data_IF_539077313592
#
_entry.id   IF_539077313592
#
_cell.length_a   1.000
_cell.length_b   1.000
_cell.length_c   1.000
_cell.angle_alpha   90.00
_cell.angle_beta   90.00
_cell.angle_gamma   90.00
#
_symmetry.space_group_name_H-M   'P 1'
#
loop_
_entity.id
_entity.type
_entity.pdbx_description
1 polymer ?
#
# COMPACT_ATOMS: atom_id res chain seq x y z
N UNK A 1 -20.98 -46.13 -5.42
CA UNK A 1 -21.74 -44.54 -6.13
C UNK A 1 -21.27 -43.59 -4.91
N UNK A 2 -20.93 -43.45 -3.58
CA UNK A 2 -20.32 -42.32 -2.93
C UNK A 2 -19.23 -42.19 -3.42
N UNK A 3 -17.68 -42.39 -3.51
CA UNK A 3 -16.76 -42.63 -4.34
C UNK A 3 -16.75 -41.24 -5.51
N UNK A 4 -17.97 -41.50 -6.06
CA UNK A 4 -17.95 -40.60 -7.74
C UNK A 4 -18.46 -39.44 -7.28
N UNK A 5 -19.20 -39.31 -6.22
CA UNK A 5 -19.73 -37.54 -6.07
C UNK A 5 -18.49 -36.98 -4.90
N UNK A 6 -18.10 -37.40 -4.38
CA UNK A 6 -16.72 -36.90 -3.42
C UNK A 6 -15.65 -36.69 -4.17
N UNK A 7 -15.69 -37.42 -5.58
CA UNK A 7 -14.36 -36.76 -6.63
C UNK A 7 -14.81 -35.38 -7.29
N UNK A 8 -16.16 -35.42 -7.44
CA UNK A 8 -16.33 -33.73 -7.87
C UNK A 8 -15.60 -32.82 -7.12
N UNK A 9 -16.67 -33.08 -5.80
CA UNK A 9 -16.06 -31.97 -4.59
C UNK A 9 -15.03 -31.72 -4.72
N UNK A 10 -13.83 -32.97 -4.43
CA UNK A 10 -12.63 -33.09 -4.15
C UNK A 10 -11.88 -32.20 -5.36
N UNK A 11 -12.37 -32.49 -6.51
CA UNK A 11 -11.63 -31.89 -7.58
C UNK A 11 -11.76 -30.46 -7.88
N UNK A 12 -13.42 -29.87 -7.78
CA UNK A 12 -13.58 -28.45 -7.45
C UNK A 12 -13.17 -27.77 -6.48
N UNK A 13 -13.11 -28.13 -4.88
CA UNK A 13 -11.84 -27.85 -4.46
C UNK A 13 -10.71 -27.49 -4.61
N UNK A 14 -9.96 -28.54 -5.20
CA UNK A 14 -8.61 -28.79 -5.90
C UNK A 14 -8.39 -27.95 -6.81
N UNK A 15 -9.39 -27.50 -7.74
CA UNK A 15 -9.03 -26.10 -8.63
C UNK A 15 -9.80 -24.55 -7.72
N UNK A 16 -10.68 -24.87 -7.12
CA UNK A 16 -10.69 -23.88 -6.30
C UNK A 16 -9.87 -23.07 -5.38
N UNK A 17 -8.65 -24.03 -4.92
CA UNK A 17 -7.42 -23.69 -4.31
C UNK A 17 -6.38 -23.35 -5.20
N UNK A 18 -6.41 -23.87 -6.56
CA UNK A 18 -5.73 -23.56 -7.49
C UNK A 18 -5.75 -21.90 -8.11
N UNK A 19 -6.98 -21.47 -7.74
CA UNK A 19 -6.84 -19.82 -8.71
C UNK A 19 -6.84 -18.75 -7.52
N UNK A 20 -5.98 -18.20 -6.69
CA UNK A 20 -6.22 -17.07 -6.29
C UNK A 20 -6.88 -15.61 -7.27
N UNK A 21 -7.49 -14.35 -6.07
CA UNK A 21 -7.72 -13.33 -6.56
C UNK A 21 -6.27 -12.42 -6.36
N UNK A 22 -5.81 -12.01 -6.60
CA UNK A 22 -5.02 -10.58 -6.03
C UNK A 22 -5.15 -9.12 -6.44
N UNK A 23 -5.72 -8.28 -5.53
CA UNK A 23 -6.07 -7.37 -5.87
C UNK A 23 -4.84 -6.28 -6.73
N UNK A 24 -5.65 -5.43 -7.23
CA UNK A 24 -4.64 -4.47 -8.43
C UNK A 24 -5.33 -3.32 -7.96
N UNK A 25 -4.26 -2.49 -6.72
CA UNK A 25 -4.64 -1.40 -6.35
C UNK A 25 -4.61 -0.14 -7.40
N UNK A 26 -5.56 0.76 -7.55
CA UNK A 26 -5.34 1.83 -8.75
C UNK A 26 -4.65 2.92 -8.12
N UNK A 27 -3.61 3.79 -8.86
CA UNK A 27 -3.49 4.89 -8.76
C UNK A 27 -4.63 6.14 -8.00
N UNK A 28 -4.51 6.67 -7.08
CA UNK A 28 -5.15 7.80 -6.32
C UNK A 28 -5.48 8.92 -7.40
N UNK A 29 -6.55 9.55 -7.52
CA UNK A 29 -6.49 11.13 -8.23
C UNK A 29 -5.64 11.97 -7.34
N UNK A 30 -5.25 13.12 -8.61
CA UNK A 30 -4.47 14.27 -7.96
C UNK A 30 -5.09 15.34 -7.57
N UNK A 31 -4.56 15.67 -6.76
CA UNK A 31 -5.43 17.30 -6.63
C UNK A 31 -4.37 18.60 -6.78
N UNK A 32 -5.31 19.32 -7.47
CA UNK A 32 -4.78 20.49 -8.39
C UNK A 32 -5.18 22.01 -7.42
N UNK A 33 -4.56 22.93 -7.68
CA UNK A 33 -4.96 24.25 -7.70
C UNK A 33 -5.89 24.76 -8.52
N UNK A 34 -6.64 26.23 -8.51
CA UNK A 34 -7.40 26.64 -9.88
C UNK A 34 -6.13 26.62 -10.88
N UNK A 35 -4.97 26.94 -10.67
CA UNK A 35 -4.35 27.52 -11.97
C UNK A 35 -3.51 25.98 -12.57
N UNK A 36 -3.75 24.62 -11.80
CA UNK A 36 -3.12 23.26 -12.11
C UNK A 36 -2.09 23.19 -11.41
N UNK A 37 -1.54 23.93 -10.51
CA UNK A 37 -0.10 23.21 -10.07
C UNK A 37 -0.70 21.99 -9.01
N UNK A 38 0.27 20.97 -8.96
CA UNK A 38 -0.37 20.09 -8.00
C UNK A 38 -0.17 20.14 -6.43
N UNK A 39 -1.05 19.98 -5.51
CA UNK A 39 -1.37 20.04 -4.48
C UNK A 39 -1.36 19.07 -3.52
N UNK A 40 -1.40 17.75 -4.17
CA UNK A 40 -1.10 16.26 -3.81
C UNK A 40 -1.11 15.44 -5.34
N UNK A 41 0.39 14.60 -4.96
CA UNK A 41 0.06 13.86 -6.36
C UNK A 41 0.57 12.26 -5.85
N UNK A 42 1.34 11.35 -6.62
CA UNK A 42 1.64 9.94 -6.21
C UNK A 42 2.72 10.05 -6.67
N UNK A 43 3.71 9.35 -5.84
CA UNK A 43 5.31 8.95 -5.73
C UNK A 43 5.48 7.85 -5.75
N UNK A 44 6.23 6.88 -6.67
CA UNK A 44 7.04 5.48 -6.42
C UNK A 44 7.43 5.85 -4.86
N UNK A 45 7.37 4.69 -4.39
CA UNK A 45 8.38 4.17 -3.21
C UNK A 45 8.40 2.75 -3.45
N UNK A 46 9.40 2.24 -2.28
CA UNK A 46 9.40 0.90 -1.96
C UNK A 46 9.07 0.59 -0.40
N UNK A 47 8.65 -0.24 -0.39
CA UNK A 47 8.40 -1.31 0.29
C UNK A 47 9.54 -2.91 0.90
N UNK A 48 9.26 -3.31 2.13
CA UNK A 48 9.93 -4.38 2.44
C UNK A 48 8.84 -5.02 2.65
N UNK A 49 8.80 -6.38 1.88
CA UNK A 49 7.99 -7.50 2.20
C UNK A 49 8.77 -8.74 2.61
N UNK A 50 8.61 -9.93 3.22
CA UNK A 50 9.46 -10.58 3.81
C UNK A 50 7.93 -12.19 3.84
N UNK A 51 8.72 -13.05 3.27
CA UNK A 51 7.26 -14.40 3.06
C UNK A 51 8.23 -15.34 4.31
N UNK A 52 7.20 -15.56 5.58
CA UNK A 52 8.08 -16.18 6.66
C UNK A 52 8.31 -17.50 6.36
N UNK A 53 7.43 -18.17 5.40
CA UNK A 53 8.13 -19.68 4.90
C UNK A 53 8.70 -20.08 4.11
N UNK A 54 9.54 -18.70 3.69
CA UNK A 54 10.76 -18.99 2.88
C UNK A 54 11.57 -18.15 3.59
N UNK A 55 11.65 -17.16 4.80
CA UNK A 55 13.05 -16.46 5.07
C UNK A 55 13.76 -17.11 6.32
N UNK A 56 13.00 -18.46 6.52
CA UNK A 56 13.87 -19.43 7.58
C UNK A 56 13.97 -18.38 8.71
N UNK A 57 15.24 -17.90 9.44
CA UNK A 57 15.10 -17.85 10.60
C UNK A 57 14.93 -16.02 10.77
N UNK A 58 13.79 -15.90 11.29
CA UNK A 58 12.90 -14.13 11.56
C UNK A 58 13.96 -13.17 11.90
N UNK A 59 14.16 -14.26 13.26
CA UNK A 59 15.04 -13.35 14.25
C UNK A 59 16.72 -12.46 13.73
N UNK A 60 17.50 -13.89 13.35
CA UNK A 60 18.76 -13.41 12.56
C UNK A 60 18.33 -12.51 11.60
N UNK A 61 17.31 -12.71 10.51
CA UNK A 61 16.73 -12.19 9.51
C UNK A 61 16.66 -10.87 9.75
N UNK A 62 15.93 -10.31 10.63
CA UNK A 62 15.51 -8.46 11.20
C UNK A 62 16.83 -8.43 11.58
N UNK A 63 17.96 -9.23 12.01
CA UNK A 63 18.77 -8.58 13.06
C UNK A 63 20.06 -8.35 11.90
N UNK A 64 19.98 -9.51 10.73
CA UNK A 64 20.75 -8.76 9.69
C UNK A 64 20.29 -7.77 8.92
N UNK A 65 19.04 -7.41 8.93
CA UNK A 65 18.52 -6.23 7.66
C UNK A 65 18.82 -5.21 8.62
N UNK A 66 18.70 -4.76 9.67
CA UNK A 66 18.78 -3.71 10.84
C UNK A 66 20.05 -3.02 10.17
N UNK A 67 21.23 -3.96 9.58
CA UNK A 67 22.63 -3.40 9.37
C UNK A 67 22.44 -2.80 7.98
N UNK A 68 20.97 -2.92 6.81
CA UNK A 68 21.14 -2.45 5.87
C UNK A 68 19.95 -1.10 5.86
N UNK A 69 19.17 -1.75 6.33
CA UNK A 69 18.06 -0.64 6.29
C UNK A 69 17.35 0.08 7.88
N UNK A 70 17.57 0.78 8.16
CA UNK A 70 17.20 1.56 9.49
C UNK A 70 15.69 1.03 9.57
N UNK A 71 15.42 -0.19 10.37
CA UNK A 71 14.24 -0.76 11.32
C UNK A 71 13.95 0.05 12.35
N UNK A 72 12.96 0.27 12.84
CA UNK A 72 12.52 0.61 14.30
C UNK A 72 11.67 -0.33 14.75
N UNK A 73 12.33 -0.12 16.13
CA UNK A 73 11.41 -1.20 17.32
C UNK A 73 9.73 -1.38 17.17
N UNK A 74 8.91 -0.40 16.36
CA UNK A 74 7.42 -0.55 15.83
C UNK A 74 7.45 -1.01 14.66
N UNK A 75 8.44 -0.57 13.40
CA UNK A 75 8.61 -1.70 12.44
C UNK A 75 8.13 -2.90 12.88
N UNK A 76 9.02 -3.48 13.65
CA UNK A 76 9.40 -5.11 14.03
C UNK A 76 8.45 -5.56 14.71
N UNK A 77 7.84 -4.90 15.72
CA UNK A 77 6.63 -5.04 16.76
C UNK A 77 5.48 -5.47 15.74
N UNK A 78 4.88 -4.15 14.58
CA UNK A 78 3.84 -4.94 13.99
C UNK A 78 3.99 -5.63 12.80
N UNK A 79 5.31 -5.93 12.25
CA UNK A 79 5.48 -7.42 11.34
C UNK A 79 5.23 -8.38 12.23
N UNK A 80 5.89 -8.39 13.76
CA UNK A 80 5.64 -9.50 14.21
C UNK A 80 4.34 -9.74 14.59
N UNK A 81 3.08 -9.01 14.86
CA UNK A 81 1.95 -9.34 15.46
C UNK A 81 0.80 -9.57 14.28
N UNK A 82 1.25 -8.90 13.00
CA UNK A 82 0.89 -9.15 11.32
C UNK A 82 1.38 -10.54 11.12
N UNK A 83 2.65 -11.02 11.38
CA UNK A 83 3.10 -12.35 10.98
C UNK A 83 2.52 -13.53 11.86
N UNK A 84 1.93 -13.54 13.19
CA UNK A 84 1.40 -14.45 13.83
C UNK A 84 -0.55 -14.87 13.40
N UNK A 85 -0.79 -13.69 12.54
CA UNK A 85 -2.18 -13.71 11.87
C UNK A 85 -2.38 -14.18 10.51
N UNK A 86 -1.08 -14.01 9.99
CA UNK A 86 -1.22 -14.38 8.33
C UNK A 86 0.10 -15.98 8.35
N UNK A 87 -0.65 -16.15 6.87
CA UNK A 87 -0.34 -17.22 6.51
C UNK A 87 1.08 -17.54 6.38
N UNK A 88 2.25 -18.20 6.52
CA UNK A 88 3.39 -18.97 6.41
C UNK A 88 4.20 -18.09 5.10
N UNK A 89 3.21 -18.77 3.87
CA UNK A 89 3.45 -18.13 2.60
C UNK A 89 3.05 -17.19 1.95
N UNK A 90 2.21 -16.64 2.39
CA UNK A 90 1.55 -15.02 2.36
C UNK A 90 3.34 -13.72 2.99
N UNK A 91 3.47 -12.75 2.00
CA UNK A 91 3.93 -11.51 1.79
C UNK A 91 3.35 -10.90 3.16
N UNK A 92 4.51 -10.81 4.42
CA UNK A 92 4.25 -9.66 5.39
C UNK A 92 5.15 -8.35 5.24
N UNK A 93 4.53 -7.21 5.35
CA UNK A 93 5.75 -6.10 5.25
C UNK A 93 5.94 -5.61 6.43
N UNK A 94 7.45 -5.84 6.20
CA UNK A 94 8.47 -5.20 7.83
C UNK A 94 8.36 -3.74 7.91
N UNK A 95 9.25 -3.32 6.52
CA UNK A 95 8.84 -1.76 6.50
C UNK A 95 8.33 -1.30 5.55
N UNK A 96 7.41 -0.15 5.08
CA UNK A 96 6.27 0.42 4.49
C UNK A 96 7.62 1.44 3.56
N UNK A 97 8.97 2.28 3.93
CA UNK A 97 9.09 2.90 3.11
C UNK A 97 10.67 2.96 3.49
N UNK A 98 10.90 2.44 2.42
CA UNK A 98 12.47 2.45 2.04
C UNK A 98 13.18 3.55 0.89
N UNK A 99 13.78 3.92 1.72
CA UNK A 99 14.48 5.34 0.90
C UNK A 99 15.47 4.07 -0.49
N UNK A 100 15.66 5.29 -1.30
CA UNK A 100 16.32 4.94 -2.41
C UNK A 100 17.49 4.13 -2.70
N UNK A 101 18.62 4.63 -1.35
CA UNK A 101 19.72 4.14 -1.08
C UNK A 101 19.59 3.28 0.20
N UNK A 102 18.49 3.05 0.69
CA UNK A 102 18.90 1.63 1.75
C UNK A 102 18.25 0.48 0.37
N UNK A 103 17.22 1.14 -0.76
CA UNK A 103 16.82 0.21 -1.60
C UNK A 103 18.17 -0.05 -2.47
N UNK A 104 18.99 0.33 -2.93
CA UNK A 104 20.49 -0.08 -3.80
C UNK A 104 20.74 -0.44 -3.24
N UNK A 105 21.40 -0.85 -1.40
CA UNK A 105 21.97 -1.69 -0.46
C UNK A 105 21.77 -3.05 -0.66
N UNK A 106 20.03 -2.67 -0.61
CA UNK A 106 19.29 -4.30 0.04
C UNK A 106 19.32 -4.60 -1.44
N UNK A 107 19.31 -4.39 -2.88
CA UNK A 107 19.52 -5.09 -3.91
C UNK A 107 21.17 -5.78 -4.67
N UNK A 108 22.17 -5.21 -3.75
CA UNK A 108 23.50 -5.46 -4.21
C UNK A 108 23.50 -7.29 -3.29
N UNK A 109 22.72 -7.21 -2.03
CA UNK A 109 22.47 -8.33 -1.32
C UNK A 109 21.18 -9.24 -1.16
N UNK A 110 20.89 -9.05 -1.91
CA UNK A 110 19.47 -9.54 -1.99
C UNK A 110 19.49 -11.03 -2.09
N UNK A 111 20.32 -11.39 -3.11
CA UNK A 111 20.66 -12.96 -3.18
C UNK A 111 20.90 -14.01 -1.85
N UNK A 112 21.40 -12.76 -0.60
CA UNK A 112 21.58 -13.49 0.91
C UNK A 112 19.98 -13.62 1.25
N UNK A 113 19.28 -12.94 1.06
CA UNK A 113 17.79 -13.15 1.87
C UNK A 113 17.05 -13.76 1.30
N UNK A 114 16.89 -14.95 0.97
CA UNK A 114 15.57 -15.81 0.21
C UNK A 114 14.61 -15.47 0.91
N UNK A 115 13.09 -14.85 0.28
CA UNK A 115 11.58 -14.88 0.97
C UNK A 115 11.75 -12.91 1.33
N UNK A 116 12.41 -12.32 0.93
CA UNK A 116 12.80 -11.06 0.90
C UNK A 116 12.80 -10.50 0.25
N UNK A 117 11.67 -9.36 -0.99
CA UNK A 117 11.33 -8.64 -1.71
C UNK A 117 10.90 -7.33 -1.63
N UNK A 118 11.69 -6.37 -2.13
CA UNK A 118 11.11 -4.55 -2.43
C UNK A 118 10.00 -4.59 -3.39
N UNK A 119 9.06 -4.64 -2.96
CA UNK A 119 7.65 -3.97 -3.59
C UNK A 119 7.79 -3.03 -3.55
N UNK A 120 7.42 -2.08 -4.98
CA UNK A 120 7.27 -1.08 -5.41
C UNK A 120 5.21 -0.88 -4.99
N UNK A 121 5.45 0.35 -4.87
CA UNK A 121 3.84 0.92 -4.52
C UNK A 121 3.61 2.40 -4.66
N UNK A 122 2.73 2.81 -4.96
CA UNK A 122 2.43 4.49 -4.77
C UNK A 122 2.14 5.43 -3.65
N UNK A 123 3.19 6.11 -3.25
CA UNK A 123 2.51 6.95 -2.08
C UNK A 123 2.41 8.03 -2.34
N UNK A 124 1.71 8.64 -0.99
CA UNK A 124 0.94 10.23 -1.49
C UNK A 124 1.72 11.39 -0.90
N UNK A 125 2.12 12.03 -1.82
CA UNK A 125 3.12 13.29 -1.08
C UNK A 125 2.42 14.62 -1.77
N UNK A 126 2.36 15.88 -0.60
CA UNK A 126 1.95 16.99 -0.53
C UNK A 126 2.99 17.80 -0.73
N UNK A 127 3.09 18.11 -1.77
CA UNK A 127 4.50 19.15 -2.34
C UNK A 127 4.64 20.62 -1.68
N UNK A 128 3.53 20.94 -1.14
CA UNK A 128 3.39 22.41 -0.38
C UNK A 128 2.71 22.40 0.99
N UNK A 129 3.47 20.93 1.85
CA UNK A 129 3.52 20.29 3.00
C UNK A 129 2.31 21.16 3.66
N UNK A 130 2.93 21.96 4.71
CA UNK A 130 1.99 22.28 6.14
C UNK A 130 0.61 23.62 5.50
N UNK A 131 1.02 24.33 4.26
CA UNK A 131 0.32 25.73 3.82
C UNK A 131 -0.74 24.89 3.92
N UNK A 132 -1.59 23.72 3.27
CA UNK A 132 -2.60 23.50 2.92
C UNK A 132 -3.25 21.98 3.79
N UNK A 133 -2.30 21.73 4.82
CA UNK A 133 -2.97 20.00 5.87
C UNK A 133 -3.87 20.15 6.30
N UNK A 134 -4.43 21.33 6.41
CA UNK A 134 -5.96 21.41 7.28
C UNK A 134 -6.97 21.81 6.70
N UNK A 135 -6.82 22.04 4.60
CA UNK A 135 -7.81 21.50 3.70
C UNK A 135 -7.74 21.07 3.01
N UNK A 136 -6.57 20.09 2.38
CA UNK A 136 -6.15 18.36 2.23
C UNK A 136 -6.85 17.82 2.48
N UNK A 137 -6.18 17.73 4.14
CA UNK A 137 -5.73 16.71 4.90
C UNK A 137 -4.69 15.96 4.35
N UNK A 138 -4.79 14.43 4.98
CA UNK A 138 -3.92 13.42 4.62
C UNK A 138 -4.70 12.15 4.11
N UNK A 139 -3.50 11.38 3.64
CA UNK A 139 -4.46 9.63 3.93
C UNK A 139 -3.11 9.16 4.56
N UNK A 140 -3.89 8.45 5.28
CA UNK A 140 -3.37 7.19 6.40
C UNK A 140 -3.89 5.66 6.16
N UNK A 141 -3.20 4.78 7.01
CA UNK A 141 -3.61 3.33 7.03
C UNK A 141 -5.14 3.28 7.14
N UNK A 142 -5.76 2.34 6.81
CA UNK A 142 -6.91 2.47 6.80
C UNK A 142 -6.47 0.96 7.90
N UNK A 143 -7.69 1.48 9.34
CA UNK A 143 -7.83 0.83 10.23
C UNK A 143 -9.46 0.34 10.86
N UNK A 144 -9.68 -0.24 11.23
CA UNK A 144 -10.89 -1.44 11.80
C UNK A 144 -12.30 -0.61 11.53
N UNK A 145 -12.24 1.06 12.35
CA UNK A 145 -13.26 1.98 11.67
C UNK A 145 -13.67 2.37 10.23
N UNK A 146 -12.61 2.81 9.86
CA UNK A 146 -12.62 2.96 8.39
C UNK A 146 -13.28 1.62 7.16
N UNK A 147 -12.85 0.01 8.08
CA UNK A 147 -13.62 -1.03 7.54
C UNK A 147 -14.92 -0.95 7.37
N UNK A 148 -15.69 -0.58 9.25
CA UNK A 148 -16.97 -0.49 9.17
C UNK A 148 -17.51 0.08 8.10
N UNK A 149 -16.96 1.56 8.09
CA UNK A 149 -17.69 2.46 7.33
C UNK A 149 -17.57 2.29 5.64
N UNK A 150 -16.64 2.01 5.37
CA UNK A 150 -16.29 2.36 3.50
C UNK A 150 -16.55 0.63 3.20
N UNK A 151 -16.87 -0.30 4.08
CA UNK A 151 -17.18 -1.96 3.60
C UNK A 151 -16.01 -2.74 3.33
N UNK A 152 -16.27 -4.24 2.96
CA UNK A 152 -15.05 -5.13 2.66
C UNK A 152 -14.49 -5.12 1.69
N UNK A 153 -14.81 -3.82 0.70
CA UNK A 153 -14.34 -3.98 -0.94
C UNK A 153 -12.88 -2.92 -0.58
N UNK A 154 -13.39 -2.25 0.67
CA UNK A 154 -12.01 -1.61 0.98
C UNK A 154 -10.67 -2.01 1.95
N UNK A 155 -11.18 -3.38 1.96
CA UNK A 155 -10.03 -4.20 2.65
C UNK A 155 -8.97 -4.30 2.04
N UNK A 156 -8.72 -4.25 0.58
CA UNK A 156 -7.63 -4.21 -0.07
C UNK A 156 -6.80 -2.43 -0.73
N UNK A 157 -7.80 -1.88 -0.12
CA UNK A 157 -6.73 -0.29 0.08
C UNK A 157 -5.85 -0.79 0.79
N UNK A 158 -5.11 -0.72 1.29
CA UNK A 158 -3.81 -0.18 2.40
C UNK A 158 -4.47 1.43 2.85
N UNK A 159 -4.41 2.18 1.90
CA UNK A 159 -4.59 3.52 2.52
C UNK A 159 -6.29 4.17 2.37
N UNK A 160 -6.58 5.08 3.39
CA UNK A 160 -7.68 5.55 2.51
C UNK A 160 -7.41 7.65 3.12
N UNK A 161 -8.02 8.34 2.43
CA UNK A 161 -8.29 10.10 3.07
C UNK A 161 -8.65 10.11 4.99
N UNK A 162 -8.07 10.28 5.74
CA UNK A 162 -8.29 10.51 7.35
C UNK A 162 -8.53 11.58 7.63
N UNK A 163 -8.99 12.68 6.88
CA UNK A 163 -8.91 13.99 6.81
C UNK A 163 -9.18 15.20 5.66
N UNK A 164 -9.77 16.33 5.44
CA UNK A 164 -9.69 17.34 4.89
C UNK A 164 -10.87 16.83 3.51
N UNK A 165 -9.89 17.43 2.56
CA UNK A 165 -10.26 16.39 1.12
C UNK A 165 -10.29 15.79 0.62
N UNK A 166 -9.14 14.97 1.19
CA UNK A 166 -8.48 13.89 0.71
C UNK A 166 -10.03 12.87 1.76
N UNK A 167 -10.11 12.73 2.77
CA UNK A 167 -11.43 12.14 3.32
C UNK A 167 -12.76 11.98 2.70
N UNK A 168 -12.73 13.58 2.46
CA UNK A 168 -14.33 14.08 1.70
C UNK A 168 -14.45 13.44 0.60
N UNK A 169 -13.59 13.19 -0.54
CA UNK A 169 -13.92 12.96 -2.00
C UNK A 169 -12.72 11.48 -1.57
N UNK A 170 -13.02 10.69 -0.94
CA UNK A 170 -12.10 9.41 -1.12
C UNK A 170 -12.54 8.46 -1.92
N UNK A 171 -13.55 8.28 -1.82
CA UNK A 171 -14.77 7.37 -3.09
C UNK A 171 -13.90 7.99 -4.39
N UNK A 172 -13.98 9.01 -4.66
CA UNK A 172 -13.80 9.55 -6.34
C UNK A 172 -12.34 9.60 -6.21
N UNK A 173 -11.29 9.85 -5.46
CA UNK A 173 -10.04 9.82 -5.16
C UNK A 173 -9.06 8.49 -5.61
N UNK A 174 -9.98 7.88 -4.63
CA UNK A 174 -9.31 5.99 -4.64
C UNK A 174 -9.44 5.37 -5.76
N UNK A 175 -10.44 5.76 -6.26
CA UNK A 175 -10.74 4.59 -7.69
C UNK A 175 -11.12 3.11 -7.35
N UNK A 176 -11.40 2.54 -8.33
CA UNK A 176 -11.63 0.80 -8.19
C UNK A 176 -10.74 0.17 -8.78
N UNK A 177 -11.09 -0.83 -7.38
CA UNK A 177 -9.96 -1.93 -7.95
C UNK A 177 -9.99 -3.39 -8.84
N UNK A 178 -8.84 -3.57 -9.66
CA UNK A 178 -8.63 -4.58 -10.33
C UNK A 178 -8.14 -5.57 -9.61
N UNK A 179 -8.34 -7.01 -10.31
CA UNK A 179 -8.28 -8.33 -9.94
C UNK A 179 -7.50 -8.95 -11.33
N UNK A 180 -6.43 -9.43 -10.87
CA UNK A 180 -5.85 -10.35 -11.27
C UNK A 180 -5.98 -12.04 -10.52
N UNK A 181 -6.49 -12.96 -11.84
CA UNK A 181 -6.93 -14.10 -11.14
C UNK A 181 -5.37 -14.93 -11.58
N UNK A 182 -4.75 -15.07 -10.54
CA UNK A 182 -3.54 -15.68 -10.69
C UNK A 182 -3.90 -17.59 -10.43
N UNK A 183 -3.08 -18.23 -10.66
CA UNK A 183 -2.74 -19.66 -10.73
C UNK A 183 -1.90 -19.81 -9.96
N UNK A 184 -2.03 -20.77 -9.26
CA UNK A 184 -0.81 -21.24 -8.23
C UNK A 184 -0.64 -22.65 -7.67
N UNK A 185 0.53 -23.25 -7.85
CA UNK A 185 0.60 -24.81 -7.73
C UNK A 185 0.25 -25.34 -5.77
N UNK A 186 0.45 -26.20 -5.41
CA UNK A 186 0.08 -26.66 -4.11
C UNK A 186 1.22 -26.27 -3.37
N UNK A 187 2.58 -25.82 -3.48
CA UNK A 187 3.10 -24.96 -2.53
C UNK A 187 2.90 -23.18 -2.29
N UNK A 188 2.04 -22.97 -3.51
CA UNK A 188 1.56 -21.27 -3.33
C UNK A 188 2.17 -20.68 -4.19
N UNK A 189 2.88 -21.43 -5.28
CA UNK A 189 3.71 -20.27 -6.02
C UNK A 189 3.16 -19.94 -7.27
N UNK A 190 3.07 -18.81 -7.65
CA UNK A 190 2.34 -18.22 -9.11
C UNK A 190 2.69 -19.48 -10.39
N UNK A 191 1.90 -19.74 -10.96
CA UNK A 191 2.42 -20.37 -12.25
C UNK A 191 1.65 -19.75 -13.47
N UNK A 192 0.74 -18.73 -13.71
CA UNK A 192 0.59 -17.98 -14.23
C UNK A 192 -0.92 -17.19 -14.04
N UNK A 193 -1.03 -15.88 -15.37
CA UNK A 193 -2.15 -15.61 -14.96
C UNK A 193 -3.19 -15.60 -15.65
N UNK A 194 -4.17 -16.34 -15.52
CA UNK A 194 -5.77 -16.69 -15.76
C UNK A 194 -6.00 -15.45 -16.55
N UNK A 195 -6.62 -14.44 -16.02
CA UNK A 195 -7.67 -13.15 -16.33
C UNK A 195 -6.89 -11.99 -14.97
N UNK A 196 -7.31 -10.79 -15.76
CA UNK A 196 -7.09 -9.35 -15.28
C UNK A 196 -8.27 -8.67 -15.73
N UNK A 197 -8.43 -8.03 -14.46
CA UNK A 197 -9.40 -7.29 -14.62
C UNK A 197 -8.99 -5.44 -14.28
N UNK A 198 -8.39 -4.84 -15.53
CA UNK A 198 -7.41 -3.93 -14.47
C UNK A 198 -8.17 -2.57 -13.71
N UNK A 199 -7.27 -2.31 -12.99
CA UNK A 199 -7.55 -1.22 -12.07
C UNK A 199 -7.99 -0.01 -12.71
N UNK A 200 -9.03 1.05 -12.11
CA UNK A 200 -9.42 2.34 -12.54
C UNK A 200 -8.93 3.09 -11.81
N UNK A 201 -8.11 4.20 -12.70
CA UNK A 201 -6.94 5.34 -11.49
C UNK A 201 -8.48 6.11 -11.07
N UNK A 202 -8.62 6.83 -9.71
CA UNK A 202 -8.74 7.71 -9.12
C UNK A 202 -9.24 8.83 -10.14
N UNK A 203 -9.95 9.57 -9.79
CA UNK A 203 -10.42 11.06 -10.69
C UNK A 203 -9.67 11.99 -9.99
N UNK A 204 -9.25 12.87 -10.42
CA UNK A 204 -8.61 14.14 -10.34
C UNK A 204 -9.11 15.20 -10.28
N UNK A 205 -9.42 15.75 -8.90
CA UNK A 205 -9.86 17.10 -8.27
C UNK A 205 -9.07 18.33 -8.60
N UNK A 206 -9.60 19.38 -9.69
CA UNK A 206 -9.34 20.83 -8.94
C UNK A 206 -10.19 21.86 -8.19
N UNK A 207 -9.44 22.68 -7.43
CA UNK A 207 -9.72 22.86 -6.28
C UNK A 207 -9.69 24.54 -6.65
N UNK A 208 -10.76 24.95 -6.27
CA UNK A 208 -10.54 26.53 -6.32
C UNK A 208 -9.84 27.67 -5.73
N UNK A 209 -9.08 26.85 -5.12
CA UNK A 209 -7.82 27.34 -3.82
C UNK A 209 -6.39 27.88 -4.77
N UNK A 210 -6.14 28.97 -4.89
CA UNK A 210 -4.69 28.98 -5.74
C UNK A 210 -3.31 29.04 -4.68
N UNK A 211 -2.63 28.24 -5.00
CA UNK A 211 -1.59 28.55 -4.13
C UNK A 211 -0.66 29.52 -3.80
N UNK A 212 -0.52 30.21 -4.35
CA UNK A 212 0.72 31.48 -4.38
C UNK A 212 -0.35 32.20 -3.31
N UNK A 213 -1.51 32.52 -3.70
CA UNK A 213 -2.04 33.53 -3.08
C UNK A 213 -2.26 32.74 -1.05
N UNK A 214 -2.69 31.77 -1.40
CA UNK A 214 -2.02 31.20 0.40
C UNK A 214 -0.58 31.60 0.86
N UNK A 215 0.34 30.94 0.17
CA UNK A 215 1.57 31.60 0.57
C UNK A 215 1.81 32.87 0.72
N UNK A 216 1.42 34.12 0.15
CA UNK A 216 1.66 35.23 0.54
C UNK A 216 0.64 35.11 1.57
N UNK A 217 -0.15 35.41 1.61
CA UNK A 217 -1.37 35.62 2.95
C UNK A 217 -0.71 34.63 4.22
N UNK A 218 -0.32 33.28 4.14
CA UNK A 218 1.09 32.70 5.46
C UNK A 218 2.19 33.41 5.50
N UNK A 219 2.33 34.32 4.77
CA UNK A 219 3.69 34.78 5.14
C UNK A 219 3.11 36.25 6.04
N UNK A 220 2.18 36.70 5.19
CA UNK A 220 1.91 38.50 5.79
C UNK A 220 1.61 37.92 7.29
N UNK A 221 0.41 36.60 7.75
CA UNK A 221 0.24 35.95 9.12
C UNK A 221 1.23 35.60 9.92
N UNK A 222 2.42 35.26 9.57
CA UNK A 222 3.54 34.93 9.98
C UNK A 222 4.09 35.94 10.19
N UNK A 223 4.40 36.99 9.89
CA UNK A 223 5.43 38.24 10.25
C UNK A 223 4.33 39.31 10.94
N UNK A 224 3.18 39.10 11.11
CA UNK A 224 2.18 39.97 12.11
C UNK A 224 2.01 39.52 13.47
N UNK A 225 2.23 37.83 13.83
CA UNK A 225 2.03 37.45 14.99
C UNK A 225 4.18 36.84 15.74
N UNK A 226 4.94 37.70 14.78
CA UNK A 226 6.32 37.21 15.43
C UNK A 226 6.93 38.43 16.12
N UNK A 227 5.85 39.43 15.96
CA UNK A 227 6.24 40.99 17.13
C UNK A 227 5.89 40.66 18.52
#
# INVERSE_FOLDING_TARGET
>A
KLQVLDHVDYAKRSEANRVKQRPEVPARGLIYDRKGRVLADNVPAYRLDVVPGEAGDIEALIASMSRIIALTPDDIARFNDTRRVTRSFLPVTLRLRITDEEAARFAVDRWRYPGVELVPYLTRRYPYGDLFGHVIGYVGRVDKQDLEKLGEGTAAFSHTGKSGIERYYDDVLRGEIGYEQIETNVEGRIIGSIRRIQAKPGVDLRLSIDAELQRAANIAFCELTGS
#
